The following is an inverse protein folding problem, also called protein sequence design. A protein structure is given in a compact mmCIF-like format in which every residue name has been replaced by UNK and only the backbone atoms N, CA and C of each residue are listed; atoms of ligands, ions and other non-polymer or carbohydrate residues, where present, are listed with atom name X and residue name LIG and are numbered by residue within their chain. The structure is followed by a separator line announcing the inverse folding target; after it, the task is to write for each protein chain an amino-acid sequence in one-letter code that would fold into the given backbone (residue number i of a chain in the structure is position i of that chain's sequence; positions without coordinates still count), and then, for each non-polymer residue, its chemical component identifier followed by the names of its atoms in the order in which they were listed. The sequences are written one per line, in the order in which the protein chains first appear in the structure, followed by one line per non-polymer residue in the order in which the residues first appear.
data_IF_356549919280
#
_entry.id   IF_356549919280
#
_cell.length_a   1.000
_cell.length_b   1.000
_cell.length_c   1.000
_cell.angle_alpha   90.00
_cell.angle_beta   90.00
_cell.angle_gamma   90.00
#
_symmetry.space_group_name_H-M   'P 1'
#
loop_
_entity.id
_entity.type
_entity.pdbx_description
1 polymer ?
#
# COMPACT_ATOMS: atom_id res chain seq x y z
N UNK A 1 -3.09 -0.01 20.39
CA UNK A 1 -2.69 -1.35 19.46
C UNK A 1 -3.83 -1.90 19.09
N UNK A 2 -4.86 -2.67 20.03
CA UNK A 2 -5.97 -3.25 18.91
C UNK A 2 -6.62 -1.76 18.56
N UNK A 3 -6.96 -0.80 18.89
CA UNK A 3 -8.03 0.10 18.34
C UNK A 3 -7.82 0.46 17.13
N UNK A 4 -6.06 0.66 17.18
CA UNK A 4 -5.57 1.34 16.03
C UNK A 4 -5.37 0.15 14.76
N UNK A 5 -4.90 -1.06 15.24
CA UNK A 5 -5.31 -1.87 13.96
C UNK A 5 -6.79 -2.14 13.60
N UNK A 6 -7.84 -1.70 13.93
CA UNK A 6 -9.35 -1.34 13.40
C UNK A 6 -9.34 -0.39 13.01
N UNK A 7 -8.57 0.57 13.13
CA UNK A 7 -8.63 1.86 12.58
C UNK A 7 -8.10 1.60 11.23
N UNK A 8 -7.07 1.00 11.16
CA UNK A 8 -6.01 0.59 9.52
C UNK A 8 -6.63 -0.29 9.01
N UNK A 9 -7.38 -1.55 9.29
CA UNK A 9 -8.51 -2.24 8.59
C UNK A 9 -9.55 -1.45 7.66
N UNK A 10 -10.06 -0.34 8.91
CA UNK A 10 -11.47 0.46 8.10
C UNK A 10 -10.75 0.92 6.86
N UNK A 11 -9.72 1.58 7.43
CA UNK A 11 -8.89 3.25 6.04
C UNK A 11 -8.73 1.76 4.51
N UNK A 12 -8.55 0.69 5.14
CA UNK A 12 -7.84 -0.04 3.92
C UNK A 12 -9.09 -0.84 3.39
N UNK A 13 -10.05 -0.64 4.11
CA UNK A 13 -11.67 -0.88 3.48
C UNK A 13 -11.78 0.04 2.50
N UNK A 14 -12.35 1.55 3.01
CA UNK A 14 -12.15 2.31 2.27
C UNK A 14 -11.07 2.82 1.37
N UNK A 15 -10.07 2.33 1.57
CA UNK A 15 -9.09 2.24 -0.01
C UNK A 15 -9.39 1.58 -0.82
N UNK A 16 -9.85 -0.02 -0.49
CA UNK A 16 -10.19 -0.76 -1.42
C UNK A 16 -11.28 -0.51 -2.39
N UNK A 17 -12.57 0.26 -1.92
CA UNK A 17 -13.27 1.14 -1.76
C UNK A 17 -13.72 1.91 -3.05
N UNK A 18 -12.37 2.98 -2.67
CA UNK A 18 -12.19 4.20 -3.75
C UNK A 18 -11.63 3.37 -4.81
N UNK A 19 -10.87 2.21 -5.09
CA UNK A 19 -10.49 1.41 -6.21
C UNK A 19 -11.13 0.94 -6.51
N UNK A 20 -12.06 0.35 -6.21
CA UNK A 20 -12.91 -0.50 -6.72
C UNK A 20 -14.11 -0.03 -8.02
N UNK A 21 -14.62 1.50 -6.84
CA UNK A 21 -15.71 2.08 -7.78
C UNK A 21 -15.27 3.62 -8.16
N UNK A 22 -13.94 3.53 -8.17
CA UNK A 22 -12.87 4.94 -8.94
C UNK A 22 -13.18 6.07 -8.21
N UNK A 23 -13.45 6.27 -6.52
CA UNK A 23 -13.60 7.13 -6.24
C UNK A 23 -12.99 7.87 -5.16
N UNK A 24 -12.12 8.98 -6.14
CA UNK A 24 -10.50 9.46 -6.36
C UNK A 24 -11.10 10.52 -5.14
N UNK A 25 -12.09 11.10 -4.53
CA UNK A 25 -12.63 11.77 -3.62
C UNK A 25 -12.08 11.43 -2.05
N UNK A 26 -12.84 9.76 -1.94
CA UNK A 26 -12.67 8.99 -0.89
C UNK A 26 -11.08 8.86 -0.84
N UNK A 27 -10.70 8.34 -1.63
CA UNK A 27 -8.76 7.97 -1.46
C UNK A 27 -8.47 8.97 -1.25
N UNK A 28 -8.43 10.31 -1.67
CA UNK A 28 -7.85 11.66 -1.50
C UNK A 28 -7.37 11.85 0.10
N UNK A 29 -8.63 11.23 1.14
CA UNK A 29 -9.03 11.49 2.40
C UNK A 29 -7.79 10.50 2.95
N UNK A 30 -7.49 9.73 2.80
CA UNK A 30 -6.82 8.60 3.62
C UNK A 30 -5.48 8.71 2.96
N UNK A 31 -4.78 9.58 2.54
CA UNK A 31 -3.64 10.01 1.87
C UNK A 31 -3.21 11.51 2.64
N UNK A 32 -1.69 11.34 3.20
CA UNK A 32 -0.91 12.31 3.37
C UNK A 32 -0.69 13.39 2.15
N UNK A 33 -0.90 14.88 1.98
CA UNK A 33 -0.13 15.46 0.99
C UNK A 33 0.72 15.21 0.41
N UNK A 34 1.54 15.12 1.36
CA UNK A 34 3.34 14.92 0.94
C UNK A 34 3.44 13.51 0.12
N UNK A 35 2.44 12.39 0.43
CA UNK A 35 2.64 11.10 -0.10
C UNK A 35 2.92 11.33 -1.74
N UNK A 36 3.84 10.24 -1.91
CA UNK A 36 4.74 9.71 -3.49
C UNK A 36 4.52 8.45 -3.59
N UNK A 37 3.69 8.05 -4.57
CA UNK A 37 3.78 6.62 -5.15
C UNK A 37 4.65 6.04 -5.77
N UNK A 38 5.16 4.94 -5.85
CA UNK A 38 6.72 4.73 -5.72
C UNK A 38 6.85 3.13 -6.75
N UNK A 39 6.91 2.83 -7.96
CA UNK A 39 7.64 1.81 -8.61
C UNK A 39 9.10 2.00 -9.43
N UNK A 40 9.68 0.85 -10.22
CA UNK A 40 10.63 1.27 -10.52
C UNK A 40 10.94 2.36 -11.63
N UNK A 41 11.77 2.94 -11.33
CA UNK A 41 11.73 4.30 -12.83
C UNK A 41 10.75 5.10 -12.61
N UNK A 42 9.88 5.18 -10.92
CA UNK A 42 8.25 5.88 -11.40
C UNK A 42 8.40 6.34 -10.22
N UNK A 43 8.14 7.85 -9.80
CA UNK A 43 7.62 8.77 -8.83
C UNK A 43 6.46 9.36 -8.94
N UNK A 44 5.37 9.31 -8.71
CA UNK A 44 3.99 9.96 -8.89
C UNK A 44 3.28 10.64 -7.56
N UNK A 45 3.31 11.62 -7.52
CA UNK A 45 2.21 12.40 -6.54
C UNK A 45 0.87 12.12 -6.12
N UNK A 46 0.53 11.90 -4.87
CA UNK A 46 -1.43 11.39 -5.03
C UNK A 46 -2.09 12.25 -6.13
N UNK A 47 -1.84 13.58 -6.44
CA UNK A 47 -2.84 14.50 -7.19
C UNK A 47 -2.85 13.60 -8.98
N UNK A 48 -1.50 13.32 -8.96
CA UNK A 48 -1.16 12.43 -10.41
C UNK A 48 -1.96 11.12 -10.42
N UNK A 49 -1.86 10.29 -9.35
CA UNK A 49 -2.67 9.25 -9.44
C UNK A 49 -3.70 9.43 -9.15
N UNK A 50 -4.52 10.11 -8.20
CA UNK A 50 -6.03 10.56 -8.47
C UNK A 50 -6.48 10.83 -9.68
N UNK A 51 -5.55 11.66 -10.39
CA UNK A 51 -6.63 11.86 -11.50
C UNK A 51 -6.36 10.77 -12.68
N UNK A 52 -5.41 9.46 -12.47
CA UNK A 52 -5.54 8.46 -13.06
C UNK A 52 -6.62 7.31 -12.72
N UNK A 53 -6.82 7.12 -11.49
CA UNK A 53 -8.13 6.97 -11.00
C UNK A 53 -9.36 7.07 -11.10
N UNK A 54 -9.67 8.77 -11.40
CA UNK A 54 -11.15 9.15 -12.21
C UNK A 54 -11.34 9.05 -13.30
N UNK A 55 -9.73 8.79 -14.22
CA UNK A 55 -10.40 8.69 -15.67
C UNK A 55 -9.84 7.08 -15.87
N UNK A 56 -9.50 6.37 -15.51
CA UNK A 56 -9.41 4.69 -15.80
C UNK A 56 -10.68 4.21 -15.99
N UNK A 57 -10.72 2.92 -16.65
CA UNK A 57 -12.40 2.06 -16.42
C UNK A 57 -12.16 1.49 -14.60
N UNK A 58 -13.45 1.72 -14.43
CA UNK A 58 -14.14 1.51 -13.27
C UNK A 58 -14.55 0.05 -13.02
N UNK A 59 -13.73 -0.69 -11.87
CA UNK A 59 -13.65 -2.30 -11.92
C UNK A 59 -14.61 -2.34 -11.81
N UNK A 60 -15.89 -1.79 -10.65
CA UNK A 60 -16.98 -2.30 -10.61
C UNK A 60 -18.22 -2.09 -11.73
N UNK A 61 -17.96 -0.98 -12.86
CA UNK A 61 -18.53 -1.18 -14.22
C UNK A 61 -18.59 -2.07 -14.83
N UNK A 62 -17.63 -2.63 -14.62
CA UNK A 62 -16.89 -3.59 -15.92
C UNK A 62 -17.25 -5.21 -15.17
N UNK A 63 -18.38 -5.25 -13.80
CA UNK A 63 -18.24 -6.45 -13.37
C UNK A 63 -16.89 -7.26 -13.00
N UNK A 64 -15.61 -6.55 -12.42
CA UNK A 64 -14.96 -7.09 -12.04
C UNK A 64 -15.02 -7.60 -10.90
N UNK A 65 -14.42 -8.88 -10.32
CA UNK A 65 -14.47 -9.26 -9.21
C UNK A 65 -13.84 -8.88 -8.27
N UNK A 66 -14.71 -8.56 -6.54
CA UNK A 66 -14.18 -8.25 -5.67
C UNK A 66 -13.67 -9.34 -4.96
N UNK A 67 -12.28 -8.85 -4.81
CA UNK A 67 -10.96 -10.08 -4.79
C UNK A 67 -9.85 -9.15 -4.15
N UNK A 68 -10.01 -7.96 -3.79
CA UNK A 68 -9.00 -7.57 -2.57
C UNK A 68 -8.92 -8.18 -1.35
N UNK A 69 -7.35 -8.05 -0.78
CA UNK A 69 -7.44 -9.08 0.47
C UNK A 69 -6.20 -7.60 1.09
N UNK A 70 -6.09 -7.96 2.50
CA UNK A 70 -4.81 -8.05 3.51
C UNK A 70 -4.02 -9.08 3.32
N UNK A 71 -2.53 -8.47 2.89
CA UNK A 71 -1.61 -10.14 3.03
C UNK A 71 -1.00 -9.80 3.95
N UNK A 72 -1.20 -8.50 4.73
CA UNK A 72 -0.21 -8.54 6.16
C UNK A 72 -0.45 -7.34 6.72
N UNK A 73 -0.05 -7.34 7.85
CA UNK A 73 -0.41 -5.74 8.48
C UNK A 73 1.18 -6.03 9.53
N UNK A 74 1.98 -4.90 9.91
CA UNK A 74 2.92 -4.50 10.27
C UNK A 74 2.65 -3.22 11.38
N UNK A 75 2.48 -3.24 12.56
CA UNK A 75 2.14 -2.33 13.69
C UNK A 75 2.82 -2.06 14.36
N UNK A 76 3.94 -0.78 14.59
CA UNK A 76 4.41 -0.55 15.70
C UNK A 76 4.28 1.03 16.06
N UNK A 77 3.97 0.72 16.99
CA UNK A 77 3.43 2.20 17.82
C UNK A 77 2.56 2.93 16.86
N UNK A 78 3.10 4.40 15.97
CA UNK A 78 2.08 5.64 15.21
C UNK A 78 2.77 5.06 14.09
N UNK A 79 3.42 3.76 13.73
CA UNK A 79 4.30 3.35 12.41
C UNK A 79 2.71 1.89 12.01
N UNK A 80 2.78 1.96 10.66
CA UNK A 80 2.30 0.69 10.49
C UNK A 80 2.77 0.69 8.54
N UNK A 81 2.83 -0.84 8.23
CA UNK A 81 2.94 -0.44 7.07
C UNK A 81 1.94 -1.67 6.32
N UNK A 82 1.00 -1.72 5.84
CA UNK A 82 -0.01 -2.86 5.03
C UNK A 82 0.59 -3.14 3.56
N UNK A 83 0.34 -4.63 3.25
CA UNK A 83 0.68 -5.56 2.46
C UNK A 83 -0.84 -5.72 1.73
N UNK A 84 -1.27 -5.06 0.30
CA UNK A 84 -2.67 -5.69 -0.20
C UNK A 84 -2.25 -6.14 -1.30
N UNK A 85 -3.40 -7.07 -1.81
CA UNK A 85 -4.06 -7.63 -2.93
C UNK A 85 -4.64 -6.82 -3.57
N UNK A 86 -4.08 -6.35 -4.50
CA UNK A 86 -5.39 -4.77 -5.54
C UNK A 86 -5.79 -5.55 -6.96
N UNK A 87 -6.38 -6.52 -7.55
CA UNK A 87 -6.80 -7.03 -8.62
C UNK A 87 -7.52 -5.46 -9.27
N UNK A 88 -7.31 -5.38 -10.17
CA UNK A 88 -7.44 -4.14 -11.27
C UNK A 88 -7.65 -5.13 -12.84
N UNK A 89 -8.37 -4.32 -13.57
CA UNK A 89 -9.02 -4.66 -15.11
C UNK A 89 -7.75 -4.44 -15.85
N UNK A 90 -6.46 -4.34 -15.56
CA UNK A 90 -5.51 -4.06 -16.46
C UNK A 90 -4.47 -4.71 -15.67
N UNK A 91 -4.15 -5.26 -14.57
CA UNK A 91 -3.24 -6.06 -14.07
C UNK A 91 -4.11 -6.81 -12.39
N UNK A 92 -3.10 -7.36 -11.63
CA UNK A 92 -2.72 -7.72 -10.46
C UNK A 92 -2.08 -6.95 -9.47
N UNK A 93 -2.36 -6.19 -8.65
CA UNK A 93 -1.01 -5.39 -7.94
C UNK A 93 -0.97 -5.89 -6.73
N UNK A 94 0.08 -5.41 -6.15
CA UNK A 94 0.85 -5.92 -4.97
C UNK A 94 0.68 -4.43 -4.45
N UNK A 95 0.50 -3.62 -3.60
CA UNK A 95 0.48 -2.32 -3.00
C UNK A 95 1.06 -2.77 -1.42
N UNK A 96 1.59 -2.05 -1.04
CA UNK A 96 2.45 -1.93 0.00
C UNK A 96 2.24 -0.19 0.41
N UNK A 97 1.68 -0.01 1.74
CA UNK A 97 1.43 1.09 2.36
C UNK A 97 2.10 1.47 3.01
N UNK A 98 2.73 2.43 3.30
CA UNK A 98 3.26 2.91 4.90
C UNK A 98 2.40 4.28 5.18
N UNK A 99 1.94 3.78 6.90
CA UNK A 99 1.12 4.69 7.57
C UNK A 99 1.95 5.36 8.39
N UNK A 100 1.46 6.42 8.84
CA UNK A 100 1.77 7.20 9.95
C UNK A 100 0.51 7.65 10.82
N UNK A 101 0.69 7.70 12.34
CA UNK A 101 -0.76 8.22 12.94
C UNK A 101 0.23 9.67 13.72
N UNK A 102 -0.77 10.52 13.18
CA UNK A 102 0.16 12.10 13.52
C UNK A 102 -1.12 12.61 14.07
N UNK A 103 -0.80 13.34 15.43
CA UNK A 103 -2.18 14.10 15.64
C UNK A 103 -3.42 12.88 16.07
N UNK A 104 -3.52 12.04 16.42
CA UNK A 104 -4.25 11.11 16.78
C UNK A 104 -5.07 10.57 15.39
N UNK A 105 -4.36 11.24 14.23
CA UNK A 105 -5.15 10.56 12.56
C UNK A 105 -3.92 9.57 11.76
N UNK A 106 -4.23 8.49 11.56
CA UNK A 106 -3.72 7.70 10.84
C UNK A 106 -4.04 8.39 9.21
N UNK A 107 -3.23 8.35 8.16
CA UNK A 107 -2.66 8.86 7.17
C UNK A 107 -1.54 7.74 6.16
N UNK A 108 -1.93 7.70 4.92
CA UNK A 108 -0.86 7.15 4.29
C UNK A 108 -0.43 7.85 3.67
N UNK A 109 1.50 7.64 3.84
CA UNK A 109 2.17 8.58 3.79
C UNK A 109 3.12 8.05 2.39
N UNK A 110 3.28 6.51 2.11
CA UNK A 110 4.04 6.10 1.45
C UNK A 110 3.20 5.03 0.48
N UNK A 111 3.25 4.73 -0.17
CA UNK A 111 2.65 3.74 -1.58
C UNK A 111 3.90 3.70 -2.10
N UNK A 112 3.77 1.87 -2.24
CA UNK A 112 5.01 1.29 -3.50
C UNK A 112 3.87 0.24 -4.05
N UNK A 113 4.21 0.13 -5.34
CA UNK A 113 3.21 -1.28 -6.16
C UNK A 113 3.84 -2.37 -7.05
N UNK A 114 3.44 -3.10 -6.92
CA UNK A 114 4.48 -4.26 -8.23
C UNK A 114 3.17 -4.62 -8.71
N UNK A 115 2.90 -4.96 -10.13
CA UNK A 115 2.46 -5.87 -10.74
C UNK A 115 3.07 -7.24 -10.13
N UNK A 116 1.47 -8.42 -9.91
CA UNK A 116 2.03 -9.37 -9.12
C UNK A 116 2.20 -10.69 -10.73
N UNK A 117 2.65 -9.89 -11.78
CA UNK A 117 3.09 -10.68 -13.26
C UNK A 117 4.53 -10.75 -12.79
N UNK A 118 5.29 -10.21 -12.06
CA UNK A 118 6.46 -10.20 -12.13
C UNK A 118 7.37 -11.48 -11.22
N UNK A 119 7.98 -12.62 -11.83
CA UNK A 119 8.17 -13.63 -11.16
C UNK A 119 9.27 -14.15 -10.20
N UNK A 120 9.06 -12.53 -9.41
CA UNK A 120 10.23 -12.52 -8.05
C UNK A 120 9.54 -12.39 -6.77
N UNK A 121 8.85 -13.25 -6.38
CA UNK A 121 8.19 -13.63 -5.07
C UNK A 121 9.45 -14.37 -4.59
N UNK A 122 10.34 -14.04 -4.06
CA UNK A 122 11.58 -14.66 -3.24
C UNK A 122 10.21 -15.18 -1.72
N UNK A 123 9.61 -16.57 -1.76
CA UNK A 123 9.31 -16.89 0.10
C UNK A 123 10.17 -17.03 0.54
N UNK A 124 11.57 -16.51 0.70
CA UNK A 124 12.62 -17.14 1.27
C UNK A 124 12.72 -16.75 3.35
N UNK A 125 12.83 -17.37 3.76
CA UNK A 125 13.09 -17.17 4.97
C UNK A 125 13.91 -15.61 5.14
N UNK A 126 13.69 -15.02 6.26
CA UNK A 126 14.41 -13.66 6.20
C UNK A 126 16.06 -14.25 6.48
N UNK A 127 16.30 -13.58 5.22
CA UNK A 127 18.35 -13.73 5.17
C UNK A 127 19.06 -13.38 6.74
N UNK A 128 20.13 -14.19 7.15
CA UNK A 128 20.35 -14.38 8.39
C UNK A 128 21.92 -13.68 7.89
N UNK A 129 21.49 -12.14 8.36
CA UNK A 129 22.55 -11.43 8.02
C UNK A 129 23.92 -11.87 8.64
N UNK A 130 24.93 -12.97 8.57
CA UNK A 130 25.90 -13.08 9.29
C UNK A 130 26.75 -11.55 9.47
N UNK A 131 26.57 -11.32 10.73
CA UNK A 131 27.50 -10.51 11.31
C UNK A 131 29.11 -10.89 11.25
N UNK A 132 29.76 -10.56 10.07
CA UNK A 132 31.11 -10.77 9.76
C UNK A 132 31.87 -9.91 11.26
N UNK A 133 32.12 -10.67 12.23
CA UNK A 133 32.79 -9.31 13.17
C UNK A 133 34.46 -9.78 13.13
N UNK A 134 34.62 -8.96 12.85
CA UNK A 134 36.17 -8.61 12.51
C UNK A 134 36.77 -7.62 12.95
N UNK A 135 36.58 -7.55 14.39
CA UNK A 135 37.71 -6.92 15.22
C UNK A 135 38.94 -7.81 15.46
N UNK A 136 39.96 -7.64 15.02
CA UNK A 136 40.96 -7.87 14.88
C UNK A 136 41.57 -6.26 15.27
N UNK A 137 41.85 -5.82 16.57
CA UNK A 137 43.06 -4.94 16.83
C UNK A 137 44.05 -6.14 16.93
N UNK A 138 45.54 -5.44 17.50
CA UNK A 138 46.34 -4.49 17.73
C UNK A 138 46.28 -3.05 17.74
#
# INVERSE_FOLDING_TARGET
MQADLVQILSMVELYFKGLHYGDAGTLETLFHQDCVLKAPGQRRSISTWLNDVAKRSVPAHNNHPWEYRVLGVELMSEQAVVKLNCPLPHGHFIDYLGLLKEQGEWKIVNKMYANNSATYCLQSKAPQINQSSNVTNP
#
